data_IF_821149395860
#
_entry.id   IF_821149395860
#
_cell.length_a   1.000
_cell.length_b   1.000
_cell.length_c   1.000
_cell.angle_alpha   90.00
_cell.angle_beta   90.00
_cell.angle_gamma   90.00
#
_symmetry.space_group_name_H-M   'P 1'
#
loop_
_entity.id
_entity.type
_entity.pdbx_description
1 polymer ?
#
# COMPACT_ATOMS: atom_id res chain seq x y z
N UNK A 1 14.22 -12.06 5.29
CA UNK A 1 14.50 -11.11 6.21
C UNK A 1 13.31 -10.83 7.21
N UNK A 2 13.25 -11.57 8.30
CA UNK A 2 11.72 -11.65 9.09
C UNK A 2 11.65 -9.98 9.70
N UNK A 3 10.51 -9.45 9.67
CA UNK A 3 10.49 -8.14 10.12
C UNK A 3 8.63 -7.72 10.18
N UNK A 4 8.38 -6.91 10.92
CA UNK A 4 6.98 -6.56 11.47
C UNK A 4 5.85 -6.53 9.68
N UNK A 5 6.58 -5.77 8.79
CA UNK A 5 5.80 -5.65 7.15
C UNK A 5 6.35 -7.19 6.38
N UNK A 6 6.80 -8.64 6.35
CA UNK A 6 7.04 -9.32 6.04
C UNK A 6 6.04 -10.08 6.69
N UNK A 7 5.92 -9.95 7.97
CA UNK A 7 4.68 -10.59 9.03
C UNK A 7 3.50 -10.49 9.08
N UNK A 8 2.83 -9.32 8.65
CA UNK A 8 1.73 -8.66 8.48
C UNK A 8 1.46 -9.25 7.30
N UNK A 9 1.93 -9.12 6.39
CA UNK A 9 1.23 -9.36 4.79
C UNK A 9 1.56 -10.67 4.35
N UNK A 10 2.72 -11.59 4.91
CA UNK A 10 2.62 -12.97 4.81
C UNK A 10 3.69 -12.83 3.82
N UNK A 11 4.44 -12.05 3.35
CA UNK A 11 5.35 -12.03 2.00
C UNK A 11 6.80 -12.53 2.54
N UNK A 12 7.68 -13.11 1.83
CA UNK A 12 9.26 -12.82 2.17
C UNK A 12 10.22 -11.93 2.22
N UNK A 13 9.99 -10.74 1.24
CA UNK A 13 10.68 -9.59 1.16
C UNK A 13 9.71 -8.72 1.67
N UNK A 14 10.29 -7.34 2.30
CA UNK A 14 9.59 -6.16 2.71
C UNK A 14 9.81 -5.11 1.41
N UNK A 15 9.26 -5.78 0.17
CA UNK A 15 9.45 -5.04 -1.03
C UNK A 15 7.75 -5.34 -1.69
N UNK A 16 6.53 -3.99 -1.64
CA UNK A 16 5.73 -3.96 -2.22
C UNK A 16 5.54 -3.06 -3.85
N UNK A 17 5.19 -3.58 -4.77
CA UNK A 17 4.66 -2.83 -5.99
C UNK A 17 3.88 -1.92 -5.91
N UNK A 18 3.80 -0.20 -6.04
CA UNK A 18 3.14 0.38 -6.15
C UNK A 18 1.59 0.48 -7.00
N UNK A 19 0.84 0.71 -6.42
CA UNK A 19 -0.44 0.28 -6.80
C UNK A 19 -1.14 1.75 -7.81
N UNK A 20 0.16 1.74 -9.06
CA UNK A 20 0.26 2.55 -10.31
C UNK A 20 -0.81 2.82 -11.22
N UNK A 21 -1.78 3.85 -11.25
CA UNK A 21 -2.93 4.18 -12.19
C UNK A 21 -2.24 3.80 -13.34
N UNK A 22 -3.44 3.07 -14.42
CA UNK A 22 -2.68 2.31 -15.83
C UNK A 22 -1.67 1.26 -15.89
N UNK A 23 -0.94 1.29 -15.04
CA UNK A 23 0.34 0.70 -15.16
C UNK A 23 0.31 -0.59 -13.95
N UNK A 24 -0.46 -1.07 -12.74
CA UNK A 24 -0.45 -1.92 -11.95
C UNK A 24 -1.78 -3.32 -12.06
N UNK A 25 -1.87 -3.89 -13.27
CA UNK A 25 -2.63 -4.51 -14.17
C UNK A 25 -1.89 -6.54 -12.83
N UNK A 26 -2.76 -7.30 -13.40
CA UNK A 26 -3.08 -8.44 -12.70
C UNK A 26 -1.39 -9.09 -12.98
N UNK A 27 -0.64 -8.82 -14.58
CA UNK A 27 0.65 -9.86 -14.65
C UNK A 27 1.67 -8.96 -13.70
N UNK A 28 1.93 -7.88 -13.80
CA UNK A 28 2.27 -7.11 -12.63
C UNK A 28 2.70 -6.96 -11.11
N UNK A 29 1.31 -7.43 -10.77
CA UNK A 29 1.28 -7.51 -9.77
C UNK A 29 1.33 -9.28 -9.04
N UNK A 30 0.59 -10.04 -10.17
CA UNK A 30 1.32 -11.67 -9.87
C UNK A 30 2.55 -11.78 -10.08
N UNK A 31 2.93 -11.01 -10.71
CA UNK A 31 4.47 -11.81 -10.93
C UNK A 31 5.37 -11.06 -9.49
N UNK A 32 5.51 -10.11 -9.14
CA UNK A 32 5.26 -9.62 -7.63
C UNK A 32 5.63 -10.43 -7.12
N UNK A 33 4.43 -10.86 -6.20
CA UNK A 33 3.98 -11.73 -5.84
C UNK A 33 4.46 -12.99 -5.31
N UNK A 34 4.64 -13.91 -6.58
CA UNK A 34 5.30 -14.92 -6.76
C UNK A 34 6.95 -14.92 -6.62
N UNK A 35 7.41 -13.75 -7.10
CA UNK A 35 8.71 -13.27 -6.44
C UNK A 35 9.11 -12.80 -5.28
N UNK A 36 8.20 -13.30 -4.43
CA UNK A 36 8.16 -13.34 -2.98
C UNK A 36 7.98 -11.75 -2.33
N UNK A 37 7.84 -10.64 -2.81
CA UNK A 37 7.36 -9.28 -2.46
C UNK A 37 5.69 -9.31 -2.37
N UNK A 38 4.98 -8.16 -2.20
CA UNK A 38 3.75 -7.86 -2.12
C UNK A 38 2.91 -7.35 -3.52
N UNK A 39 2.51 -8.07 -4.37
CA UNK A 39 1.66 -7.16 -5.49
C UNK A 39 0.86 -6.22 -5.25
N UNK A 40 0.55 -5.07 -5.91
CA UNK A 40 -0.98 -4.66 -6.28
C UNK A 40 -1.08 -4.25 -7.05
N UNK A 41 -2.49 -4.43 -7.18
CA UNK A 41 -3.55 -4.24 -8.07
C UNK A 41 -3.94 -2.59 -8.19
N UNK A 42 -3.63 -2.16 -8.97
CA UNK A 42 -3.99 -0.08 -9.02
C UNK A 42 -5.36 -0.06 -9.58
N UNK A 43 -6.32 0.06 -8.12
CA UNK A 43 -7.96 0.21 -8.80
C UNK A 43 -8.05 1.84 -8.97
N UNK A 44 -7.33 2.65 -8.58
CA UNK A 44 -7.94 3.89 -9.01
C UNK A 44 -7.99 4.49 -10.92
N UNK A 45 -7.60 3.60 -11.23
CA UNK A 45 -7.88 3.65 -12.45
C UNK A 45 -9.24 2.88 -13.53
N UNK A 46 -9.91 1.76 -12.63
CA UNK A 46 -10.39 0.81 -12.80
C UNK A 46 -12.13 1.02 -12.46
N UNK A 47 -12.86 0.72 -13.44
CA UNK A 47 -14.50 0.39 -13.13
C UNK A 47 -14.30 -0.82 -12.47
N UNK A 48 -15.49 -0.84 -11.61
CA UNK A 48 -15.13 -1.98 -10.79
C UNK A 48 -15.66 -3.23 -11.22
N UNK A 49 -16.07 -3.31 -13.16
CA UNK A 49 -15.99 -4.95 -13.32
C UNK A 49 -15.07 -5.09 -13.78
N UNK A 50 -13.86 -3.73 -14.27
CA UNK A 50 -12.56 -4.27 -14.69
C UNK A 50 -11.38 -4.72 -13.43
N UNK A 51 -12.11 -4.21 -12.34
CA UNK A 51 -11.51 -4.71 -11.30
C UNK A 51 -11.30 -6.01 -10.58
N UNK A 52 -12.76 -6.47 -10.70
CA UNK A 52 -13.46 -7.72 -10.57
C UNK A 52 -12.65 -8.87 -11.72
N UNK A 53 -12.73 -8.55 -12.44
CA UNK A 53 -11.77 -9.09 -14.10
C UNK A 53 -10.29 -9.51 -13.45
N UNK A 54 -9.53 -8.16 -13.06
CA UNK A 54 -8.57 -8.22 -12.48
C UNK A 54 -8.00 -9.34 -11.53
N UNK A 55 -8.94 -9.13 -10.05
CA UNK A 55 -9.26 -9.95 -8.87
C UNK A 55 -9.21 -11.28 -9.51
N UNK A 56 -9.99 -11.64 -10.28
CA UNK A 56 -9.72 -13.10 -10.56
C UNK A 56 -9.23 -13.70 -11.48
N UNK A 57 -8.14 -12.97 -12.37
CA UNK A 57 -6.55 -13.19 -12.98
C UNK A 57 -6.19 -13.18 -12.33
N UNK A 58 -5.62 -12.36 -10.93
CA UNK A 58 -4.58 -12.45 -9.73
C UNK A 58 -5.41 -14.19 -8.87
N UNK A 59 -6.56 -14.45 -8.51
CA UNK A 59 -6.46 -15.61 -7.91
C UNK A 59 -6.51 -17.09 -9.06
N UNK A 60 -6.61 -16.51 -9.99
CA UNK A 60 -6.08 -17.36 -11.13
C UNK A 60 -4.31 -17.74 -11.31
N UNK A 61 -3.80 -16.65 -11.10
CA UNK A 61 -2.09 -16.54 -11.10
C UNK A 61 -1.53 -16.50 -10.02
N UNK A 62 -1.89 -16.60 -9.03
CA UNK A 62 -1.06 -16.61 -8.22
C UNK A 62 -1.70 -17.61 -6.64
N UNK A 63 -0.75 -18.27 -5.67
CA UNK A 63 -1.67 -18.41 -4.18
C UNK A 63 -0.47 -17.65 -3.47
N UNK A 64 0.23 -16.48 -4.01
CA UNK A 64 0.79 -15.99 -2.92
C UNK A 64 0.03 -14.35 -2.43
N UNK A 65 0.49 -13.99 -1.12
CA UNK A 65 -0.53 -13.10 -1.12
C UNK A 65 -0.26 -11.88 -1.92
N UNK A 66 -1.39 -10.96 -1.85
CA UNK A 66 -1.33 -9.99 -2.89
C UNK A 66 -2.50 -8.86 -2.50
N UNK A 67 -2.69 -7.60 -2.58
CA UNK A 67 -3.83 -6.16 -2.44
C UNK A 67 -3.86 -5.79 -3.68
N UNK A 68 -5.26 -4.67 -2.76
CA UNK A 68 -5.51 -3.61 -3.95
C UNK A 68 -5.14 -2.04 -3.42
N UNK A 69 -4.63 -1.39 -4.76
CA UNK A 69 -4.52 -0.13 -3.82
C UNK A 69 -5.56 0.57 -4.34
N UNK A 70 -6.21 1.31 -3.21
CA UNK A 70 -7.54 2.53 -3.31
C UNK A 70 -7.50 3.34 -3.26
N UNK A 71 -7.53 4.67 -3.97
CA UNK A 71 -7.81 5.71 -3.47
C UNK A 71 -9.45 6.12 -2.79
N UNK A 72 -9.48 6.58 -1.41
CA UNK A 72 -10.69 6.62 -1.28
C UNK A 72 -11.76 7.96 -1.39
N UNK A 73 -10.91 8.56 -2.74
CA UNK A 73 -11.68 9.60 -3.43
C UNK A 73 -11.97 9.22 -4.48
N UNK A 74 -12.10 8.08 -5.05
CA UNK A 74 -12.69 7.56 -5.82
C UNK A 74 -14.96 7.60 -5.55
N UNK A 75 -15.04 8.02 -7.21
CA UNK A 75 -17.17 8.23 -6.61
C UNK A 75 -17.43 6.91 -6.30
N UNK A 76 -17.22 6.20 -7.15
CA UNK A 76 -17.93 4.55 -6.54
C UNK A 76 -17.39 4.02 -5.50
N UNK A 77 -16.65 4.42 -4.64
CA UNK A 77 -15.71 3.93 -3.32
C UNK A 77 -16.62 2.85 -2.68
N UNK A 78 -17.94 2.81 -2.30
CA UNK A 78 -18.61 1.75 -1.48
C UNK A 78 -18.83 0.69 -2.50
N UNK A 79 -19.18 1.06 -3.62
CA UNK A 79 -19.31 -0.27 -4.59
C UNK A 79 -17.94 -0.76 -4.83
N UNK A 80 -17.01 -0.24 -5.17
CA UNK A 80 -15.54 -1.27 -5.15
C UNK A 80 -15.03 -1.78 -3.64
N UNK A 81 -15.45 -1.09 -2.79
CA UNK A 81 -15.45 -1.63 -1.47
C UNK A 81 -16.12 -2.92 -1.28
N UNK A 82 -17.72 -2.78 -1.30
CA UNK A 82 -17.88 -4.44 -1.57
C UNK A 82 -17.79 -5.29 -2.46
N UNK A 83 -17.16 -4.79 -3.69
CA UNK A 83 -16.67 -5.97 -4.30
C UNK A 83 -15.24 -6.75 -4.23
N UNK A 84 -14.45 -5.78 -3.32
CA UNK A 84 -13.78 -6.21 -2.54
C UNK A 84 -13.21 -7.55 -1.70
N UNK A 85 -14.76 -6.98 -0.99
CA UNK A 85 -15.10 -7.86 0.55
C UNK A 85 -15.89 -9.07 -0.16
N UNK A 86 -16.48 -8.88 -1.28
CA UNK A 86 -17.34 -10.03 -1.84
C UNK A 86 -16.20 -11.11 -2.86
N UNK A 87 -15.20 -10.38 -3.64
CA UNK A 87 -13.93 -11.13 -3.86
C UNK A 87 -13.09 -11.55 -2.86
N UNK A 88 -13.10 -11.62 -1.57
CA UNK A 88 -12.19 -11.91 -0.97
C UNK A 88 -10.69 -11.60 -0.66
N UNK A 89 -10.51 -10.61 -0.96
CA UNK A 89 -9.35 -9.52 -1.16
C UNK A 89 -9.17 -9.78 0.24
N UNK A 90 -7.77 -9.72 0.47
CA UNK A 90 -7.37 -9.95 2.00
C UNK A 90 -6.51 -8.72 2.31
N UNK A 91 -5.72 -8.04 1.52
CA UNK A 91 -4.72 -6.65 1.75
C UNK A 91 -5.30 -5.49 1.09
N UNK A 92 -5.28 -4.26 1.58
CA UNK A 92 -5.88 -2.96 0.69
C UNK A 92 -4.68 -2.00 1.16
N UNK A 93 -4.29 -1.19 0.34
CA UNK A 93 -3.87 -0.51 0.20
C UNK A 93 -4.48 0.78 0.20
N UNK A 94 -4.52 1.88 0.69
CA UNK A 94 -6.06 2.74 1.11
C UNK A 94 -4.67 4.47 0.86
N UNK A 95 -5.36 5.26 -0.29
CA UNK A 95 -4.60 6.74 -0.61
C UNK A 95 -5.90 7.63 -0.04
N UNK A 96 -5.59 9.01 -0.61
CA UNK A 96 -6.38 9.67 -0.96
C UNK A 96 -7.37 9.99 -0.34
N UNK A 97 -7.70 10.06 1.34
CA UNK A 97 -8.96 10.26 1.89
C UNK A 97 -8.14 9.79 3.22
N UNK A 98 -9.62 9.79 4.14
CA UNK A 98 -9.43 9.30 5.48
C UNK A 98 -9.89 8.08 5.67
N UNK A 99 -8.83 7.47 6.27
CA UNK A 99 -9.03 6.08 6.28
C UNK A 99 -9.80 5.51 7.52
N UNK A 100 -10.20 6.76 8.34
CA UNK A 100 -11.37 6.25 9.84
C UNK A 100 -12.70 5.94 9.27
N UNK A 101 -13.09 6.12 7.92
CA UNK A 101 -14.87 5.95 7.58
C UNK A 101 -14.63 3.89 6.80
N UNK A 102 -13.59 3.63 6.86
CA UNK A 102 -13.67 2.41 6.16
C UNK A 102 -12.83 1.16 6.52
N UNK A 103 -11.94 1.76 7.71
CA UNK A 103 -10.73 0.77 7.97
C UNK A 103 -11.81 -0.36 9.22
N UNK A 104 -13.03 -0.03 10.00
CA UNK A 104 -13.33 -1.05 10.64
C UNK A 104 -14.17 -2.02 9.67
N UNK A 105 -14.58 -1.36 8.64
CA UNK A 105 -15.85 -2.29 7.39
C UNK A 105 -14.43 -3.37 6.60
N UNK A 106 -12.90 -3.02 6.71
CA UNK A 106 -12.04 -3.90 5.82
C UNK A 106 -11.68 -5.12 7.04
N UNK A 107 -11.70 -4.27 8.41
CA UNK A 107 -11.13 -5.62 9.28
C UNK A 107 -12.77 -6.35 9.87
N UNK A 108 -13.71 -6.30 9.80
CA UNK A 108 -15.13 -6.90 9.77
C UNK A 108 -14.90 -8.38 8.89
N UNK A 109 -14.53 -7.67 7.74
CA UNK A 109 -14.35 -8.53 6.31
C UNK A 109 -12.93 -9.16 6.69
N UNK A 110 -12.11 -9.47 7.66
CA UNK A 110 -10.56 -10.12 7.66
C UNK A 110 -9.45 -9.09 6.94
N UNK A 111 -9.76 -8.06 6.47
CA UNK A 111 -8.52 -7.58 5.51
C UNK A 111 -8.02 -6.81 6.18
N UNK A 112 -6.70 -6.74 5.85
CA UNK A 112 -5.52 -5.48 6.52
C UNK A 112 -5.48 -4.69 5.57
N UNK A 113 -5.26 -3.23 6.49
CA UNK A 113 -5.06 -2.32 5.53
C UNK A 113 -4.11 -1.63 5.89
N UNK A 114 -3.31 -0.87 4.69
CA UNK A 114 -2.53 0.32 5.07
C UNK A 114 -2.81 1.47 4.73
N UNK A 115 -2.06 2.51 4.90
CA UNK A 115 -2.66 3.82 4.56
C UNK A 115 -1.20 4.99 4.00
N UNK A 116 -1.32 5.00 2.77
CA UNK A 116 -0.13 6.05 2.31
C UNK A 116 -0.98 7.56 2.86
N UNK A 117 0.33 8.01 3.44
CA UNK A 117 0.60 9.67 3.83
C UNK A 117 2.25 9.99 3.84
N UNK A 118 2.00 11.78 3.46
CA UNK A 118 2.95 12.56 3.16
C UNK A 118 3.02 13.42 4.14
N UNK A 119 2.58 13.17 5.54
CA UNK A 119 3.22 13.82 6.86
C UNK A 119 3.20 13.10 7.73
N UNK A 120 3.92 13.18 9.14
CA UNK A 120 3.60 12.77 10.29
C UNK A 120 1.99 13.28 11.14
N UNK A 121 1.22 14.11 10.90
CA UNK A 121 0.42 14.43 11.06
C UNK A 121 -0.79 13.43 11.04
N UNK A 122 -0.78 13.32 9.49
CA UNK A 122 -1.41 12.46 8.97
C UNK A 122 -1.30 10.82 9.03
N UNK A 123 -0.18 10.87 9.73
CA UNK A 123 0.01 9.24 10.29
C UNK A 123 -0.42 9.01 11.45
N UNK A 124 -0.17 9.57 12.44
CA UNK A 124 -0.76 9.87 13.37
C UNK A 124 -2.55 9.72 13.25
N UNK A 125 -3.16 10.32 12.45
CA UNK A 125 -4.85 10.19 12.72
C UNK A 125 -4.85 8.41 12.11
N UNK A 126 -4.13 8.39 11.11
CA UNK A 126 -4.01 6.67 10.49
C UNK A 126 -3.91 6.08 11.75
N UNK A 127 -2.64 6.20 12.68
CA UNK A 127 -2.85 5.06 13.29
C UNK A 127 -3.93 4.81 14.59
N UNK A 128 -4.59 5.94 14.58
CA UNK A 128 -5.95 6.38 15.39
C UNK A 128 -7.24 5.73 14.88
N UNK A 129 -7.17 5.95 13.59
CA UNK A 129 -8.36 5.20 12.69
C UNK A 129 -8.04 3.89 12.84
N UNK A 130 -6.74 2.97 13.16
CA UNK A 130 -6.77 2.12 13.40
C UNK A 130 -6.32 1.30 12.34
N UNK A 131 -5.28 1.79 11.14
CA UNK A 131 -4.92 0.88 9.97
C UNK A 131 -3.79 -0.01 10.71
N UNK A 132 -3.31 -0.94 10.33
CA UNK A 132 -2.66 -1.88 10.34
C UNK A 132 -0.81 -1.65 10.64
N UNK A 133 -0.67 -0.86 9.01
CA UNK A 133 0.46 -0.04 8.26
C UNK A 133 0.49 1.16 8.03
N UNK A 134 1.26 1.89 7.61
CA UNK A 134 2.02 3.08 7.51
C UNK A 134 2.40 3.15 6.26
N UNK A 135 1.73 3.59 4.71
CA UNK A 135 3.23 4.41 3.89
C UNK A 135 3.65 5.25 4.05
N UNK A 136 4.74 6.30 4.19
CA UNK A 136 5.74 7.02 3.96
C UNK A 136 5.90 7.71 2.58
N UNK A 137 5.05 8.32 2.37
CA UNK A 137 5.40 8.45 0.86
C UNK A 137 5.89 10.15 0.45
N UNK A 138 6.98 9.88 0.13
CA UNK A 138 7.65 11.13 0.39
C UNK A 138 7.69 11.74 -1.09
N UNK A 139 8.00 13.05 -1.50
CA UNK A 139 7.83 14.33 -3.04
C UNK A 139 8.23 13.19 -3.78
N UNK A 140 9.34 12.75 -3.90
CA UNK A 140 10.67 12.07 -5.10
C UNK A 140 8.95 11.02 -5.65
N UNK A 141 8.10 10.32 -5.37
CA UNK A 141 7.05 9.71 -5.48
C UNK A 141 6.18 10.18 -7.31
N UNK A 142 6.17 9.20 -7.67
CA UNK A 142 5.38 9.31 -9.16
C UNK A 142 3.66 9.55 -8.71
N UNK A 143 2.97 10.10 -9.71
CA UNK A 143 1.62 10.53 -9.44
C UNK A 143 0.83 11.81 -8.69
N UNK A 144 0.21 11.44 -7.97
CA UNK A 144 -0.21 12.70 -6.87
C UNK A 144 0.37 12.68 -5.57
N UNK A 145 1.08 13.42 -5.58
CA UNK A 145 2.04 13.54 -3.83
C UNK A 145 1.11 14.25 -3.11
N UNK A 146 1.79 14.32 -1.80
CA UNK A 146 1.28 15.25 -0.71
C UNK A 146 1.30 17.18 -0.92
N UNK A 147 1.12 17.61 -0.48
CA UNK A 147 0.61 19.03 -0.92
C UNK A 147 2.31 19.58 0.26
N UNK A 148 2.66 18.61 1.24
CA UNK A 148 4.03 18.87 1.75
C UNK A 148 4.84 18.49 0.84
N UNK A 149 5.78 19.66 0.48
CA UNK A 149 7.13 18.81 -0.94
C UNK A 149 8.36 17.97 0.41
N UNK A 150 7.54 16.90 1.31
CA UNK A 150 8.65 16.76 2.28
C UNK A 150 9.20 15.03 1.24
N UNK A 151 10.77 15.61 1.38
CA UNK A 151 11.62 14.06 0.53
C UNK A 151 11.40 12.64 1.57
N UNK A 152 11.46 11.53 1.03
CA UNK A 152 11.36 10.43 1.57
C UNK A 152 12.45 10.62 2.52
N UNK A 153 13.69 10.91 2.65
CA UNK A 153 14.77 10.78 3.57
C UNK A 153 14.41 12.12 5.25
N UNK A 154 13.29 12.96 5.01
CA UNK A 154 13.13 13.54 5.61
C UNK A 154 11.74 13.07 6.55
N UNK A 155 10.83 12.57 5.61
CA UNK A 155 9.57 12.09 5.78
C UNK A 155 9.41 10.51 6.67
N UNK A 156 10.89 9.96 6.74
CA UNK A 156 10.74 8.73 7.35
C UNK A 156 10.83 9.30 8.68
N UNK A 157 12.20 9.54 9.28
CA UNK A 157 12.38 9.37 10.62
C UNK A 157 11.12 10.44 11.32
N UNK A 158 10.47 11.52 10.52
CA UNK A 158 9.52 12.03 11.11
C UNK A 158 8.34 11.24 11.39
N UNK A 159 7.64 10.57 10.68
CA UNK A 159 6.74 9.56 10.79
C UNK A 159 7.14 8.53 12.08
N UNK A 160 8.89 8.25 11.56
CA UNK A 160 8.59 6.77 12.79
C UNK A 160 8.69 6.89 14.23
N UNK A 161 9.20 8.43 14.25
CA UNK A 161 9.04 9.47 15.84
C UNK A 161 7.68 9.56 15.88
N UNK A 162 6.52 9.39 14.97
CA UNK A 162 5.39 10.25 15.31
C UNK A 162 4.36 8.72 15.90
N UNK A 163 4.96 7.51 15.65
CA UNK A 163 3.89 6.49 15.20
C UNK A 163 4.78 4.99 15.59
N UNK A 164 4.04 4.01 15.96
CA UNK A 164 4.65 2.71 16.26
C UNK A 164 4.07 1.77 15.32
N UNK A 165 3.42 2.32 14.34
CA UNK A 165 3.15 1.24 13.56
C UNK A 165 4.05 0.49 12.52
N UNK A 166 3.82 -0.98 12.46
CA UNK A 166 5.05 -0.99 11.03
C UNK A 166 5.34 -0.14 9.23
N UNK A 167 6.11 0.50 9.28
CA UNK A 167 6.44 1.36 8.34
C UNK A 167 7.13 1.58 7.14
N UNK A 168 6.50 1.55 6.16
CA UNK A 168 7.11 1.61 5.11
C UNK A 168 7.22 2.57 4.36
N UNK A 169 8.56 2.65 3.24
CA UNK A 169 8.82 4.11 3.06
C UNK A 169 8.53 4.19 1.38
N UNK A 170 8.13 5.00 0.95
CA UNK A 170 7.80 5.20 -0.65
C UNK A 170 8.21 6.53 -1.21
N UNK A 171 8.27 6.52 -2.52
CA UNK A 171 9.23 7.43 -2.82
C UNK A 171 10.41 7.42 -3.60
N UNK A 172 11.18 7.80 -4.54
CA UNK A 172 12.69 8.02 -4.92
C UNK A 172 13.19 6.31 -4.85
N UNK A 173 12.90 5.48 -4.38
CA UNK A 173 13.42 4.40 -3.89
C UNK A 173 13.55 3.01 -5.33
N UNK A 174 14.65 3.16 -5.67
CA UNK A 174 14.79 2.39 -6.91
C UNK A 174 15.97 1.25 -6.83
N UNK A 175 16.39 1.13 -5.37
CA UNK A 175 18.19 0.38 -5.44
C UNK A 175 17.64 -0.29 -4.34
N UNK A 176 18.50 -1.37 -4.11
CA UNK A 176 18.92 -1.83 -2.86
C UNK A 176 19.77 -1.02 -1.87
N UNK A 177 20.56 0.14 -2.32
CA UNK A 177 20.99 0.93 -1.39
C UNK A 177 19.90 1.84 -0.95
N UNK A 178 19.26 2.29 -1.76
CA UNK A 178 17.64 3.31 -1.47
C UNK A 178 16.98 2.59 -0.41
N UNK A 179 16.45 1.14 -0.37
CA UNK A 179 15.87 0.36 0.83
C UNK A 179 16.71 -0.06 1.89
N UNK A 180 17.91 0.23 1.71
CA UNK A 180 18.58 -0.21 2.80
C UNK A 180 18.77 1.28 3.75
N UNK A 181 19.01 2.36 3.55
CA UNK A 181 18.44 3.80 3.43
C UNK A 181 17.88 4.43 4.13
N UNK A 182 16.02 3.87 3.74
CA UNK A 182 15.10 3.74 4.09
C UNK A 182 15.16 3.29 5.44
N UNK A 183 15.59 2.22 5.14
CA UNK A 183 15.28 0.98 6.27
C UNK A 183 16.15 1.57 7.71
N UNK A 184 17.78 2.67 7.27
CA UNK A 184 18.22 3.12 8.46
C UNK A 184 17.49 3.53 9.13
N UNK A 185 16.73 5.05 8.17
CA UNK A 185 16.14 5.82 8.81
C UNK A 185 14.63 5.31 9.42
N UNK A 186 14.44 3.96 9.91
CA UNK A 186 13.24 3.16 10.53
C UNK A 186 12.20 3.03 9.77
N UNK A 187 12.20 2.50 8.34
CA UNK A 187 11.17 1.96 7.48
C UNK A 187 11.76 0.37 8.15
N UNK A 188 10.48 -0.56 7.65
CA UNK A 188 10.58 -2.13 7.95
C UNK A 188 10.27 -2.71 6.67
N UNK A 189 9.59 -2.11 5.69
CA UNK A 189 9.57 -2.42 3.84
C UNK A 189 9.86 -1.17 3.21
N UNK A 190 9.60 -1.07 1.83
CA UNK A 190 9.65 -0.18 0.88
C UNK A 190 8.40 -0.69 -0.56
N UNK A 191 7.80 0.48 -0.87
CA UNK A 191 6.73 0.81 -1.56
C UNK A 191 7.49 1.06 -3.09
N UNK A 192 7.35 0.60 -3.83
CA UNK A 192 8.72 0.80 -5.39
C UNK A 192 7.82 1.13 -6.24
N UNK A 193 7.60 1.99 -7.31
CA UNK A 193 6.79 2.18 -8.29
C UNK A 193 7.24 2.08 -9.89
N UNK A 194 8.63 2.53 -9.60
CA UNK A 194 9.39 2.78 -10.79
C UNK A 194 10.85 1.87 -10.70
N UNK A 195 11.09 1.12 -11.85
CA UNK A 195 12.37 0.48 -12.08
C UNK A 195 13.43 1.79 -13.07
#
# INVERSE_FOLDING_TARGET
MENRITQLFGIEYPVIAGGMVWCSGWRLASAVSNAGGLGLLGAGSMHPETLAEHIDKMNAATTKPWGVNLPLMYPEIDRVIDLIIEKGVKIVFTSAGSPKKYTARFHEAGIKVAHVVASSKFAVKCQEAGVDAIVAEGFEAGGHNGREEITTMALIPQIRQAVTLPLIAAGGIASGQAMLAAMALGAEGVQIGTL
#
